data_IF_028514126046
#
_entry.id   IF_028514126046
#
_cell.length_a   1.000
_cell.length_b   1.000
_cell.length_c   1.000
_cell.angle_alpha   90.00
_cell.angle_beta   90.00
_cell.angle_gamma   90.00
#
_symmetry.space_group_name_H-M   'P 1'
#
loop_
_entity.id
_entity.type
_entity.pdbx_description
1 polymer ?
#
# COMPACT_ATOMS: atom_id res chain seq x y z
N UNK A 1 -2.51 -10.15 3.97
CA UNK A 1 -0.92 -9.78 4.40
C UNK A 1 -0.68 -8.87 3.31
N UNK A 2 -0.33 -7.11 4.22
CA UNK A 2 0.65 -6.27 3.81
C UNK A 2 1.83 -5.90 4.95
N UNK A 3 2.55 -5.67 4.50
CA UNK A 3 3.91 -4.72 4.81
C UNK A 3 4.92 -6.23 4.75
N UNK A 4 5.74 -5.99 3.46
CA UNK A 4 6.91 -7.06 3.66
C UNK A 4 8.24 -6.14 4.34
N UNK A 5 8.44 -5.93 5.60
CA UNK A 5 9.68 -5.85 6.32
C UNK A 5 10.64 -6.74 6.21
N UNK A 6 11.61 -6.65 4.99
CA UNK A 6 12.86 -7.45 4.93
C UNK A 6 13.66 -7.41 6.05
N UNK A 7 13.53 -8.47 7.13
CA UNK A 7 14.44 -8.45 7.81
C UNK A 7 15.23 -9.57 7.69
N UNK A 8 16.07 -8.87 7.17
CA UNK A 8 17.48 -10.27 6.76
C UNK A 8 18.32 -9.99 7.66
N UNK A 9 18.62 -11.17 8.66
CA UNK A 9 19.41 -11.25 9.79
C UNK A 9 19.43 -10.12 10.83
N UNK A 10 18.21 -9.76 11.35
CA UNK A 10 17.80 -9.14 12.28
C UNK A 10 17.61 -7.56 12.20
N UNK A 11 18.07 -7.35 10.88
CA UNK A 11 18.14 -6.16 9.78
C UNK A 11 17.16 -5.37 9.25
N UNK A 12 16.86 -4.28 9.21
CA UNK A 12 15.88 -3.78 8.02
C UNK A 12 16.93 -3.18 7.24
N UNK A 13 16.45 -3.73 5.75
CA UNK A 13 16.68 -3.46 4.60
C UNK A 13 15.76 -3.00 3.63
N UNK A 14 14.58 -2.55 4.31
CA UNK A 14 13.64 -1.92 3.40
C UNK A 14 13.97 -0.99 2.45
N UNK A 15 13.76 -0.79 1.23
CA UNK A 15 13.22 0.59 0.36
C UNK A 15 12.45 1.55 0.72
N UNK A 16 12.81 2.69 0.63
CA UNK A 16 12.43 3.50 1.25
C UNK A 16 11.70 3.72 -0.29
N UNK A 17 10.14 4.44 0.05
CA UNK A 17 9.16 4.86 -1.61
C UNK A 17 9.81 6.40 -1.31
N UNK A 18 9.40 6.79 -2.74
CA UNK A 18 9.25 8.41 -2.92
C UNK A 18 8.07 9.07 -2.11
N UNK A 19 8.83 9.88 -1.76
CA UNK A 19 8.11 10.87 -0.59
C UNK A 19 6.81 11.67 -1.50
N UNK A 20 5.71 12.11 -0.45
CA UNK A 20 4.64 12.90 -0.70
C UNK A 20 3.22 11.64 -0.69
N UNK A 21 3.53 10.75 -0.14
CA UNK A 21 2.01 9.68 -0.12
C UNK A 21 2.32 8.94 1.08
N UNK A 22 1.18 8.89 1.66
CA UNK A 22 1.15 8.34 3.23
C UNK A 22 0.31 7.35 2.46
N UNK A 23 0.29 6.16 2.60
CA UNK A 23 -1.27 4.46 2.56
C UNK A 23 -1.25 4.19 4.46
N UNK A 24 -2.49 4.22 3.94
CA UNK A 24 -3.11 3.38 5.32
C UNK A 24 -3.57 2.70 5.04
N UNK A 25 -3.69 1.25 5.88
CA UNK A 25 -4.18 0.41 5.61
C UNK A 25 -4.71 -0.49 6.59
N UNK A 26 -5.46 -1.24 6.81
CA UNK A 26 -5.91 -2.38 8.19
C UNK A 26 -5.02 -3.62 8.46
N UNK A 27 -4.68 -4.37 9.33
CA UNK A 27 -4.09 -4.89 9.97
C UNK A 27 -4.17 -5.78 11.09
N UNK A 28 -3.88 -4.27 12.03
CA UNK A 28 -3.85 -5.36 13.13
C UNK A 28 -5.14 -5.10 14.34
N UNK A 29 -5.71 -3.39 13.98
CA UNK A 29 -6.70 -3.21 14.45
C UNK A 29 -6.73 -2.86 15.12
N UNK A 30 -5.30 -2.45 16.75
CA UNK A 30 -4.68 -2.04 17.44
C UNK A 30 -3.21 -1.51 17.28
N UNK A 31 -3.15 -0.36 18.23
CA UNK A 31 -1.64 -0.14 18.26
C UNK A 31 -0.93 -1.22 18.62
N UNK A 32 0.08 -1.77 17.68
CA UNK A 32 1.02 -2.58 17.55
C UNK A 32 2.36 -2.74 17.82
N UNK A 33 3.16 -3.26 17.75
CA UNK A 33 4.54 -3.48 17.80
C UNK A 33 5.18 -2.70 16.54
N UNK A 34 4.74 -2.70 15.41
CA UNK A 34 5.06 -2.10 14.38
C UNK A 34 4.93 -0.56 14.33
N UNK A 35 4.11 -0.18 14.40
CA UNK A 35 3.53 0.75 15.11
C UNK A 35 4.53 2.04 16.26
N UNK A 36 4.62 1.13 17.28
CA UNK A 36 5.22 1.67 18.60
C UNK A 36 6.90 1.65 18.12
N UNK A 37 7.32 1.22 17.05
CA UNK A 37 8.83 1.21 16.67
C UNK A 37 8.60 2.90 15.79
N UNK A 38 8.15 2.93 15.41
CA UNK A 38 7.85 4.17 14.82
C UNK A 38 7.67 5.35 15.70
N UNK A 39 6.26 5.37 16.41
CA UNK A 39 6.17 6.46 17.38
C UNK A 39 7.72 6.70 18.03
N UNK A 40 8.34 5.63 18.72
CA UNK A 40 9.61 5.81 19.39
C UNK A 40 10.28 6.66 18.68
N UNK A 41 10.54 6.45 17.54
CA UNK A 41 11.67 6.98 16.46
C UNK A 41 11.13 8.43 16.13
N UNK A 42 10.31 8.59 16.17
CA UNK A 42 9.00 10.37 15.76
C UNK A 42 9.42 10.84 17.22
N UNK A 43 9.26 9.90 18.44
CA UNK A 43 9.33 10.70 19.52
C UNK A 43 7.55 11.43 19.83
N UNK A 44 6.44 10.41 19.64
CA UNK A 44 5.48 10.77 19.81
C UNK A 44 4.72 10.46 20.89
N UNK A 45 4.14 10.43 21.32
CA UNK A 45 3.22 9.87 22.79
C UNK A 45 1.54 10.50 22.20
N UNK A 46 1.30 8.30 22.40
CA UNK A 46 -0.14 8.34 22.14
C UNK A 46 -0.76 7.53 22.81
N UNK A 47 -2.00 8.04 23.40
CA UNK A 47 -3.33 8.62 23.82
C UNK A 47 -3.48 6.89 24.00
N UNK A 48 -3.38 5.89 25.51
CA UNK A 48 -4.05 4.72 25.83
C UNK A 48 -5.42 4.68 25.07
N UNK A 49 -6.02 5.62 25.67
CA UNK A 49 -7.74 5.74 25.03
C UNK A 49 -7.78 5.63 23.31
N UNK A 50 -7.13 6.22 22.32
CA UNK A 50 -7.33 6.17 20.99
C UNK A 50 -6.53 4.59 20.84
N UNK A 51 -5.95 3.50 21.16
CA UNK A 51 -4.97 2.44 20.77
C UNK A 51 -5.59 1.58 20.07
N UNK A 52 -7.18 1.82 19.89
CA UNK A 52 -8.34 1.09 19.00
C UNK A 52 -8.66 1.75 17.75
N UNK A 53 -8.21 3.28 18.12
CA UNK A 53 -9.10 4.35 17.16
C UNK A 53 -8.41 3.56 15.59
N UNK A 54 -9.03 3.57 14.64
CA UNK A 54 -8.86 3.43 13.66
C UNK A 54 -9.40 4.52 12.39
N UNK A 55 -9.30 4.39 10.98
CA UNK A 55 -9.75 5.59 10.57
C UNK A 55 -10.97 4.93 9.52
N UNK A 56 -12.31 5.50 10.14
CA UNK A 56 -13.03 5.02 9.79
C UNK A 56 -13.65 6.19 8.28
N UNK A 57 -14.99 6.07 7.70
CA UNK A 57 -15.43 6.84 6.54
C UNK A 57 -15.70 8.12 6.76
N UNK A 58 -16.81 8.41 8.46
CA UNK A 58 -16.32 9.77 8.94
C UNK A 58 -15.49 10.50 9.02
N UNK A 59 -14.23 9.68 9.65
CA UNK A 59 -13.11 10.74 9.61
C UNK A 59 -12.17 11.54 8.03
N UNK A 60 -12.50 11.12 7.06
CA UNK A 60 -12.05 11.40 5.90
C UNK A 60 -11.73 12.80 5.25
N UNK A 61 -13.05 13.65 5.75
CA UNK A 61 -13.23 14.85 5.97
C UNK A 61 -12.48 15.32 6.50
N UNK A 62 -12.40 15.16 7.82
CA UNK A 62 -10.97 15.76 8.46
C UNK A 62 -9.75 15.39 8.19
N UNK A 63 -9.63 14.15 7.77
CA UNK A 63 -7.96 13.96 7.07
C UNK A 63 -7.68 14.92 6.17
N UNK A 64 -8.81 14.78 4.83
CA UNK A 64 -8.47 15.80 3.75
C UNK A 64 -8.42 17.09 4.22
N UNK A 65 -8.84 17.53 5.22
CA UNK A 65 -8.71 18.81 5.82
C UNK A 65 -7.31 19.42 6.94
N UNK A 66 -6.40 18.03 6.89
CA UNK A 66 -5.36 18.30 7.95
C UNK A 66 -4.57 19.11 6.95
N UNK A 67 -3.60 20.29 7.65
CA UNK A 67 -2.83 21.07 7.04
C UNK A 67 -1.65 19.90 6.37
N UNK A 68 -1.27 20.50 4.74
CA UNK A 68 -0.38 19.96 4.36
C UNK A 68 -1.01 18.63 3.41
N UNK A 69 -2.13 18.26 3.51
CA UNK A 69 -3.09 17.26 2.41
C UNK A 69 -3.53 18.26 1.54
N UNK A 70 -3.04 17.33 0.30
CA UNK A 70 -3.52 17.50 -1.01
C UNK A 70 -4.79 16.93 -1.67
N UNK A 71 -5.01 15.63 -1.45
CA UNK A 71 -5.59 14.66 -1.72
C UNK A 71 -5.33 13.72 -1.09
N UNK A 72 -6.86 12.79 -1.08
CA UNK A 72 -7.41 11.80 -0.07
C UNK A 72 -7.68 10.90 -1.44
N UNK A 73 -7.10 9.29 -1.55
CA UNK A 73 -7.89 8.63 -2.34
C UNK A 73 -8.09 7.21 -1.58
N UNK A 74 -9.48 6.38 -1.99
CA UNK A 74 -10.23 5.87 -1.25
C UNK A 74 -10.35 4.57 -1.75
N UNK A 75 -10.08 3.40 -1.34
CA UNK A 75 -10.18 2.11 -2.21
C UNK A 75 -11.93 1.89 -2.39
N UNK A 76 -11.89 1.38 -3.34
CA UNK A 76 -13.59 1.03 -3.72
C UNK A 76 -13.90 0.14 -3.53
N UNK A 77 -14.02 -0.87 -2.27
CA UNK A 77 -14.84 -1.98 -1.80
C UNK A 77 -15.64 -2.70 -3.01
N UNK A 78 -16.68 -1.57 -3.04
CA UNK A 78 -18.10 -2.70 -3.72
C UNK A 78 -17.86 -2.38 -5.27
N UNK A 79 -16.67 -1.94 -5.61
CA UNK A 79 -16.39 -1.92 -7.31
C UNK A 79 -15.23 -2.91 -7.45
N UNK A 80 -14.48 -2.66 -6.84
CA UNK A 80 -12.60 -3.74 -6.45
C UNK A 80 -12.87 -4.95 -6.17
N UNK A 81 -13.79 -5.47 -4.99
CA UNK A 81 -13.34 -6.60 -4.31
C UNK A 81 -14.39 -7.70 -5.50
N UNK A 82 -15.61 -7.23 -5.72
CA UNK A 82 -15.92 -8.47 -7.23
C UNK A 82 -15.38 -8.70 -8.09
N UNK A 83 -14.65 -7.81 -8.99
CA UNK A 83 -13.54 -7.68 -10.28
C UNK A 83 -12.42 -8.62 -9.60
N UNK A 84 -11.85 -8.03 -7.92
CA UNK A 84 -10.62 -9.28 -7.76
C UNK A 84 -10.93 -10.71 -7.06
N UNK A 85 -12.28 -10.85 -6.59
CA UNK A 85 -12.77 -12.46 -6.19
C UNK A 85 -13.03 -13.15 -7.28
N UNK A 86 -14.25 -12.17 -8.02
CA UNK A 86 -14.92 -13.15 -9.22
C UNK A 86 -14.04 -13.45 -9.93
N UNK A 87 -13.18 -12.44 -10.71
CA UNK A 87 -12.36 -12.68 -12.65
C UNK A 87 -11.28 -12.93 -12.03
N UNK A 88 -10.78 -13.25 -10.98
CA UNK A 88 -9.29 -14.14 -10.38
C UNK A 88 -9.75 -15.50 -10.26
N UNK A 89 -11.01 -16.02 -9.90
CA UNK A 89 -11.53 -17.04 -10.12
C UNK A 89 -12.00 -18.07 -11.12
N UNK A 90 -12.72 -17.11 -12.42
CA UNK A 90 -13.04 -17.59 -13.22
C UNK A 90 -12.38 -17.76 -14.92
N UNK A 91 -12.39 -18.41 -15.26
CA UNK A 91 -12.12 -18.47 -17.04
C UNK A 91 -13.13 -18.05 -18.03
N UNK A 92 -14.13 -17.12 -17.36
CA UNK A 92 -15.26 -16.94 -18.08
C UNK A 92 -14.58 -15.00 -18.47
N UNK A 93 -14.51 -14.85 -19.46
CA UNK A 93 -14.58 -13.67 -19.96
C UNK A 93 -15.92 -13.25 -19.70
N UNK A 94 -16.37 -12.42 -19.38
CA UNK A 94 -17.64 -11.15 -18.86
C UNK A 94 -17.77 -10.57 -20.28
N UNK A 95 -19.16 -9.96 -20.89
CA UNK A 95 -19.59 -9.23 -21.33
C UNK A 95 -19.05 -7.63 -21.33
N UNK A 96 -18.73 -7.25 -20.18
CA UNK A 96 -18.16 -6.14 -19.90
C UNK A 96 -16.66 -5.94 -19.32
N UNK A 97 -16.02 -5.31 -19.93
CA UNK A 97 -14.59 -5.09 -19.43
C UNK A 97 -14.92 -4.72 -17.68
N UNK A 98 -13.60 -5.48 -16.80
CA UNK A 98 -13.27 -4.84 -15.65
C UNK A 98 -12.28 -3.85 -15.93
N UNK A 99 -12.62 -2.66 -15.53
CA UNK A 99 -11.66 -1.71 -15.31
C UNK A 99 -11.16 -1.60 -14.35
N UNK A 100 -10.19 -1.01 -14.14
CA UNK A 100 -9.17 -0.90 -13.04
C UNK A 100 -8.19 0.15 -12.74
N UNK A 101 -8.16 1.95 -12.60
CA UNK A 101 -7.63 2.59 -12.90
C UNK A 101 -6.42 3.12 -11.34
N UNK A 102 -5.56 2.88 -11.47
CA UNK A 102 -4.84 3.40 -10.34
C UNK A 102 -4.05 3.96 -10.52
N UNK A 103 -3.70 5.73 -9.72
CA UNK A 103 -2.57 6.69 -10.28
C UNK A 103 -1.33 6.31 -10.31
N UNK A 104 -0.43 6.57 -11.32
CA UNK A 104 0.87 6.08 -11.61
C UNK A 104 1.58 6.09 -10.60
N UNK A 105 1.67 7.36 -9.62
CA UNK A 105 2.22 6.67 -8.60
C UNK A 105 2.17 6.22 -7.61
N UNK A 106 0.83 5.47 -7.47
CA UNK A 106 1.02 4.20 -6.33
C UNK A 106 1.10 3.45 -7.19
N UNK A 107 0.58 3.08 -8.14
CA UNK A 107 1.25 1.74 -9.51
C UNK A 107 2.73 1.83 -9.48
N UNK A 108 3.83 3.09 -9.08
CA UNK A 108 5.16 2.60 -9.22
C UNK A 108 5.80 2.57 -7.97
N UNK A 109 5.17 3.24 -6.87
CA UNK A 109 6.13 3.51 -6.30
C UNK A 109 5.55 2.88 -4.28
N UNK A 110 4.52 1.99 -4.95
CA UNK A 110 3.50 1.07 -3.28
C UNK A 110 3.54 -0.58 -4.08
N UNK A 111 4.31 -0.38 -5.01
CA UNK A 111 3.68 -2.11 -5.55
C UNK A 111 4.53 -3.26 -4.37
N UNK A 112 3.31 -4.38 -4.32
CA UNK A 112 3.28 -5.02 -3.34
C UNK A 112 2.83 -4.18 -2.07
N UNK A 113 2.24 -3.16 -1.61
CA UNK A 113 1.98 -2.82 -0.53
C UNK A 113 0.22 -2.30 -0.84
N UNK A 114 -0.41 -2.58 -1.56
CA UNK A 114 -1.88 -2.74 -1.98
C UNK A 114 -2.49 -3.63 -1.92
N UNK A 115 -3.84 -3.71 -2.25
CA UNK A 115 -4.77 -4.62 -2.22
C UNK A 115 -5.28 -4.92 -4.15
N UNK A 116 -4.99 -4.14 -4.52
CA UNK A 116 -5.12 -3.76 -5.91
C UNK A 116 -3.95 -4.99 -6.47
N UNK A 117 -5.09 -5.74 -7.46
CA UNK A 117 -3.86 -6.55 -8.22
C UNK A 117 -2.66 -5.99 -9.61
N UNK A 118 -2.42 -4.80 -9.22
CA UNK A 118 -2.10 -3.77 -10.37
C UNK A 118 -0.65 -3.67 -9.85
N UNK A 119 0.17 -5.01 -10.60
CA UNK A 119 1.70 -5.31 -10.86
C UNK A 119 2.02 -5.24 -12.52
N UNK A 120 3.58 -4.80 -12.78
CA UNK A 120 4.41 -5.34 -13.56
C UNK A 120 4.38 -6.30 -14.26
N UNK A 121 4.54 -7.13 -13.20
CA UNK A 121 4.72 -8.80 -13.10
C UNK A 121 3.17 -9.45 -13.95
N UNK A 122 2.13 -8.34 -13.85
CA UNK A 122 1.37 -9.21 -15.13
C UNK A 122 1.40 -8.68 -16.45
N UNK A 123 2.10 -7.84 -16.49
CA UNK A 123 2.53 -7.39 -18.07
C UNK A 123 3.28 -8.63 -18.71
N UNK A 124 2.79 -9.05 -19.86
CA UNK A 124 3.45 -10.00 -21.05
C UNK A 124 4.09 -8.76 -21.41
N UNK A 125 3.74 -7.81 -22.45
CA UNK A 125 4.27 -6.74 -22.81
C UNK A 125 4.02 -5.13 -22.52
N UNK A 126 4.66 -4.10 -23.24
CA UNK A 126 4.25 -2.77 -23.18
C UNK A 126 4.70 -2.15 -22.02
N UNK A 127 3.74 -2.20 -21.17
CA UNK A 127 4.02 -1.27 -19.77
C UNK A 127 2.51 -0.69 -19.09
N UNK A 128 2.07 -0.06 -17.94
CA UNK A 128 1.09 0.38 -17.40
C UNK A 128 0.49 2.01 -18.03
N UNK A 129 -0.57 1.68 -17.98
CA UNK A 129 -1.24 3.53 -18.16
C UNK A 129 -0.94 4.17 -17.73
N UNK A 130 -0.62 5.90 -18.15
CA UNK A 130 -0.27 6.71 -17.41
C UNK A 130 -1.86 7.72 -17.14
N UNK A 131 -1.41 8.58 -15.74
CA UNK A 131 -2.54 9.51 -15.65
C UNK A 131 -3.18 10.14 -17.05
N UNK A 132 -4.20 10.37 -16.93
CA UNK A 132 -5.25 11.67 -17.92
C UNK A 132 -4.71 10.70 -19.50
N UNK A 133 -3.52 10.25 -20.12
CA UNK A 133 -3.71 9.97 -20.79
C UNK A 133 -4.24 8.82 -22.34
N UNK A 134 -5.86 8.27 -21.41
CA UNK A 134 -6.67 7.92 -21.99
C UNK A 134 -5.83 6.52 -22.55
N UNK A 135 -5.20 5.73 -21.71
CA UNK A 135 -4.29 4.62 -22.06
C UNK A 135 -5.14 3.58 -21.82
N UNK A 136 -4.63 2.18 -22.23
CA UNK A 136 -5.54 1.16 -21.75
C UNK A 136 -4.44 0.29 -22.07
N UNK A 137 -4.03 -1.34 -20.76
CA UNK A 137 -3.25 -2.01 -20.89
C UNK A 137 -4.84 -3.44 -20.73
N UNK A 138 -4.36 -4.00 -21.73
CA UNK A 138 -5.73 -5.37 -21.84
C UNK A 138 -4.89 -6.75 -22.14
N UNK A 139 -5.51 -7.26 -22.05
CA UNK A 139 -5.21 -8.76 -22.66
C UNK A 139 -5.58 -9.20 -24.15
N UNK A 140 -4.85 -10.27 -24.22
CA UNK A 140 -5.37 -11.22 -25.92
C UNK A 140 -6.42 -11.57 -25.67
N UNK A 141 -6.88 -12.05 -24.62
CA UNK A 141 -7.97 -12.63 -24.52
C UNK A 141 -9.18 -11.58 -24.82
N UNK A 142 -9.43 -10.76 -24.03
CA UNK A 142 -10.25 -9.55 -23.97
C UNK A 142 -10.30 -8.70 -25.50
N UNK A 143 -9.26 -8.77 -26.17
CA UNK A 143 -9.52 -8.03 -27.38
C UNK A 143 -9.90 -8.86 -28.56
N UNK A 144 -9.79 -9.97 -28.37
CA UNK A 144 -10.27 -11.41 -28.87
C UNK A 144 -11.80 -11.18 -28.82
N UNK A 145 -12.13 -11.12 -27.44
CA UNK A 145 -13.64 -11.11 -27.26
C UNK A 145 -14.82 -10.13 -27.73
N UNK A 146 -13.98 -8.78 -27.14
CA UNK A 146 -14.64 -6.89 -26.87
C UNK A 146 -14.45 -6.51 -28.13
N UNK A 147 -13.14 -6.87 -29.57
CA UNK A 147 -12.69 -6.00 -30.21
C UNK A 147 -12.38 -6.77 -31.53
N UNK A 148 -12.78 -7.60 -31.81
CA UNK A 148 -12.79 -8.82 -32.81
C UNK A 148 -11.32 -8.80 -33.36
N UNK A 149 -10.09 -9.06 -32.50
CA UNK A 149 -9.11 -8.80 -33.05
C UNK A 149 -8.65 -10.24 -33.38
N UNK A 150 -7.62 -10.42 -34.52
CA UNK A 150 -6.98 -11.80 -34.91
C UNK A 150 -5.39 -11.96 -34.49
N UNK A 151 -5.00 -12.84 -34.52
CA UNK A 151 -3.63 -13.59 -34.26
C UNK A 151 -2.37 -12.48 -34.66
N UNK A 152 -2.67 -12.17 -35.73
CA UNK A 152 -2.14 -11.41 -36.43
C UNK A 152 -2.42 -9.69 -36.52
N UNK A 153 -3.15 -9.08 -35.45
CA UNK A 153 -3.68 -7.90 -35.04
C UNK A 153 -2.87 -7.98 -33.72
N UNK A 154 -2.79 -9.01 -32.96
CA UNK A 154 -2.53 -9.78 -31.83
C UNK A 154 -0.70 -8.77 -31.50
N UNK A 155 -0.16 -9.27 -32.58
CA UNK A 155 1.18 -9.40 -32.62
C UNK A 155 1.89 -7.70 -32.69
N UNK A 156 0.86 -6.31 -33.18
CA UNK A 156 0.60 -5.48 -33.39
C UNK A 156 -0.27 -4.63 -32.63
N UNK A 157 -0.62 -5.14 -31.72
CA UNK A 157 -1.66 -4.62 -30.70
C UNK A 157 -1.76 -3.09 -30.23
N UNK A 158 -0.18 -3.28 -29.24
CA UNK A 158 0.13 -1.91 -28.62
C UNK A 158 0.14 -0.84 -29.84
N UNK A 159 0.04 0.24 -29.27
CA UNK A 159 -0.36 1.75 -30.16
C UNK A 159 -1.58 1.79 -31.04
N UNK A 160 -2.33 0.86 -31.06
CA UNK A 160 -3.30 0.88 -31.62
C UNK A 160 -4.41 1.55 -30.80
N UNK A 161 -5.78 1.93 -31.55
CA UNK A 161 -6.96 2.62 -30.56
C UNK A 161 -7.98 1.56 -30.53
N UNK A 162 -8.52 1.49 -29.25
CA UNK A 162 -10.10 0.70 -29.15
C UNK A 162 -10.95 2.01 -28.83
N UNK A 163 -11.95 1.58 -29.20
CA UNK A 163 -13.26 2.43 -28.43
C UNK A 163 -14.14 1.54 -27.57
N UNK A 164 -14.62 1.89 -25.96
CA UNK A 164 -15.12 1.14 -25.14
C UNK A 164 -15.92 2.24 -23.89
N UNK A 165 -17.21 2.25 -24.00
CA UNK A 165 -17.60 2.90 -23.03
C UNK A 165 -18.09 4.35 -23.55
N UNK A 166 -17.62 5.01 -24.52
CA UNK A 166 -17.86 6.27 -25.39
C UNK A 166 -16.41 6.70 -25.33
N UNK A 167 -15.23 6.28 -25.14
CA UNK A 167 -13.88 6.44 -24.78
C UNK A 167 -13.13 6.27 -25.62
N UNK A 168 -12.24 7.18 -26.34
CA UNK A 168 -10.88 5.93 -27.14
C UNK A 168 -9.40 5.85 -26.36
N UNK A 169 -9.56 4.51 -26.14
CA UNK A 169 -8.39 4.20 -25.35
C UNK A 169 -6.83 3.85 -26.28
N UNK A 170 -5.74 4.49 -25.86
CA UNK A 170 -4.59 3.88 -27.06
C UNK A 170 -3.56 2.28 -26.06
N UNK A 171 -3.83 1.16 -26.63
CA UNK A 171 -3.28 -0.21 -25.97
C UNK A 171 -1.88 0.60 -25.31
N UNK A 172 -1.16 0.25 -24.53
CA UNK A 172 0.13 0.34 -24.05
C UNK A 172 0.88 -0.53 -23.59
N UNK A 173 0.02 -1.92 -23.24
CA UNK A 173 0.53 -2.74 -22.67
C UNK A 173 -0.50 -3.93 -23.01
N UNK A 174 -0.46 -5.29 -22.97
CA UNK A 174 -0.73 -6.75 -22.74
C UNK A 174 -0.42 -7.01 -21.49
N UNK A 175 -1.53 -7.21 -20.68
CA UNK A 175 -1.70 -8.31 -19.55
C UNK A 175 -2.13 -9.89 -19.60
N UNK A 176 -1.69 -10.18 -18.68
CA UNK A 176 -1.84 -11.81 -18.26
C UNK A 176 -3.18 -11.92 -18.00
N UNK A 177 -3.67 -11.59 -17.41
CA UNK A 177 -5.40 -11.04 -16.46
C UNK A 177 -6.32 -10.58 -17.51
N UNK A 178 -7.83 -11.17 -16.82
CA UNK A 178 -8.74 -11.00 -17.54
C UNK A 178 -9.69 -9.90 -17.17
N UNK A 179 -8.38 -8.60 -16.80
CA UNK A 179 -8.57 -7.14 -16.33
C UNK A 179 -8.20 -6.21 -17.14
N UNK A 180 -8.76 -5.32 -17.30
CA UNK A 180 -8.19 -3.75 -17.90
C UNK A 180 -7.58 -3.07 -16.81
N UNK A 181 -6.25 -2.65 -16.67
CA UNK A 181 -5.38 -1.09 -16.37
C UNK A 181 -6.37 -0.32 -17.25
N UNK A 182 -6.82 1.04 -16.76
CA UNK A 182 -7.03 2.04 -17.77
C UNK A 182 -5.87 3.44 -17.01
N UNK A 183 -6.20 4.29 -17.34
CA UNK A 183 -5.60 5.79 -17.46
C UNK A 183 -6.53 5.91 -15.80
N UNK A 184 -5.58 6.78 -14.68
CA UNK A 184 -6.22 7.12 -14.08
C UNK A 184 -7.25 9.06 -14.43
N UNK A 185 -8.19 8.42 -14.28
CA UNK A 185 -8.93 10.34 -14.22
C UNK A 185 -9.75 10.21 -12.78
N UNK A 186 -9.40 11.54 -11.97
CA UNK A 186 -10.32 11.61 -10.49
C UNK A 186 -11.54 11.60 -10.96
N UNK A 187 -12.52 11.87 -12.15
CA UNK A 187 -13.95 11.74 -12.22
C UNK A 187 -14.24 10.50 -12.72
N UNK A 188 -13.66 9.96 -12.90
CA UNK A 188 -14.22 8.29 -13.00
C UNK A 188 -13.84 7.44 -12.12
N UNK A 189 -14.17 6.48 -11.33
CA UNK A 189 -14.01 5.71 -10.38
C UNK A 189 -13.80 4.30 -10.53
N UNK A 190 -13.09 4.37 -11.47
CA UNK A 190 -12.54 2.76 -11.54
C UNK A 190 -11.71 2.07 -10.46
N UNK A 191 -12.22 1.53 -9.83
CA UNK A 191 -11.68 0.96 -8.54
C UNK A 191 -11.21 1.69 -6.93
N UNK A 192 -10.65 3.01 -7.56
CA UNK A 192 -10.14 4.20 -6.76
C UNK A 192 -11.18 5.02 -6.83
N UNK A 193 -11.02 5.77 -5.20
CA UNK A 193 -12.31 6.97 -5.75
C UNK A 193 -11.04 8.22 -4.96
N UNK A 194 -11.24 9.31 -5.75
CA UNK A 194 -10.71 10.69 -5.12
C UNK A 194 -11.33 11.23 -4.30
N UNK A 195 -11.69 11.22 -2.89
CA UNK A 195 -12.28 12.25 -2.53
C UNK A 195 -13.00 13.54 -2.66
N UNK A 196 -14.08 13.63 -2.62
CA UNK A 196 -15.10 14.92 -3.50
C UNK A 196 -16.06 14.84 -2.29
N UNK A 197 -16.26 16.71 -1.97
CA UNK A 197 -17.19 16.78 -0.66
C UNK A 197 -18.82 16.63 -1.41
N UNK A 198 -18.87 17.06 -2.20
CA UNK A 198 -20.02 16.44 -3.41
C UNK A 198 -20.70 14.97 -3.42
N UNK A 199 -19.55 13.76 -3.61
CA UNK A 199 -20.02 12.45 -3.98
C UNK A 199 -19.68 11.48 -3.23
N UNK A 200 -18.93 11.82 -2.06
CA UNK A 200 -18.78 11.46 -0.58
C UNK A 200 -19.53 10.68 -0.38
N UNK A 201 -20.68 11.13 0.40
CA UNK A 201 -21.70 10.51 0.86
C UNK A 201 -22.53 9.22 0.20
N UNK A 202 -22.47 9.37 -1.26
CA UNK A 202 -23.03 8.41 -2.33
C UNK A 202 -21.80 6.95 -1.85
N UNK A 203 -20.57 7.38 -2.21
CA UNK A 203 -19.45 6.14 -1.98
C UNK A 203 -19.21 5.90 -0.81
N UNK A 204 -19.86 6.10 0.45
CA UNK A 204 -19.56 5.86 1.41
C UNK A 204 -20.66 5.19 1.85
N UNK A 205 -22.30 4.93 1.31
CA UNK A 205 -23.28 4.50 1.82
C UNK A 205 -22.98 3.25 0.73
N UNK A 206 -22.35 3.35 -0.53
CA UNK A 206 -22.10 2.31 -1.24
C UNK A 206 -21.61 1.23 -0.95
N UNK A 207 -20.67 1.77 -0.40
CA UNK A 207 -19.55 0.73 0.19
C UNK A 207 -19.27 0.02 1.67
N UNK A 208 -20.67 0.81 2.32
CA UNK A 208 -20.87 0.41 3.87
C UNK A 208 -22.15 -0.61 3.79
N UNK A 209 -23.02 -0.49 2.47
CA UNK A 209 -23.87 -1.55 2.09
C UNK A 209 -23.25 -2.53 1.39
N UNK A 210 -22.66 -2.75 0.58
CA UNK A 210 -21.83 -3.71 -0.15
C UNK A 210 -20.86 -4.65 1.02
N UNK A 211 -20.46 -3.64 2.15
CA UNK A 211 -19.46 -4.15 2.84
C UNK A 211 -20.67 -5.41 3.55
N UNK A 212 -21.63 -4.39 4.22
CA UNK A 212 -22.70 -4.90 4.88
C UNK A 212 -23.06 -6.54 4.90
N UNK A 213 -23.05 -6.44 3.03
CA UNK A 213 -24.00 -7.36 2.87
C UNK A 213 -23.44 -8.73 2.52
N UNK A 214 -22.25 -8.16 2.53
CA UNK A 214 -20.57 -9.18 2.05
C UNK A 214 -20.19 -9.47 3.83
N UNK A 215 -20.97 -9.66 4.92
CA UNK A 215 -20.54 -9.64 5.77
C UNK A 215 -19.20 -9.60 6.38
N UNK A 216 -18.37 -8.68 6.05
CA UNK A 216 -17.64 -7.69 6.94
C UNK A 216 -17.40 -7.17 8.05
N UNK A 217 -16.14 -7.81 9.03
CA UNK A 217 -16.62 -7.41 10.43
C UNK A 217 -16.42 -5.89 10.78
N UNK A 218 -15.70 -5.26 9.58
CA UNK A 218 -16.02 -3.56 9.95
C UNK A 218 -16.12 -2.83 8.81
N UNK A 219 -17.68 -2.59 8.54
CA UNK A 219 -18.15 -1.96 7.49
C UNK A 219 -17.66 -0.64 7.23
N UNK A 220 -17.78 -0.01 8.79
CA UNK A 220 -17.69 1.68 9.02
C UNK A 220 -16.14 2.32 7.97
N UNK A 221 -15.46 0.95 8.26
CA UNK A 221 -13.84 1.61 8.40
C UNK A 221 -13.48 1.59 6.77
N UNK A 222 -12.54 2.40 6.58
CA UNK A 222 -11.68 2.28 4.87
C UNK A 222 -10.75 1.06 5.33
N UNK A 223 -10.93 0.65 3.95
CA UNK A 223 -9.55 -0.83 3.69
C UNK A 223 -8.26 -0.54 3.60
N UNK A 224 -8.45 0.86 2.33
CA UNK A 224 -7.05 1.25 2.03
C UNK A 224 -7.23 2.80 1.73
N UNK A 225 -6.51 3.71 2.41
CA UNK A 225 -6.35 4.62 1.85
C UNK A 225 -4.81 5.26 1.46
N UNK A 226 -4.69 6.46 0.26
CA UNK A 226 -4.13 7.07 0.08
C UNK A 226 -4.13 8.05 -0.11
N UNK A 227 -3.15 9.07 0.84
CA UNK A 227 -3.18 10.67 1.47
C UNK A 227 -1.86 11.13 0.85
N UNK A 228 -1.97 12.07 -0.30
CA UNK A 228 -0.78 12.77 -1.39
C UNK A 228 -0.63 14.08 -0.14
N UNK A 229 0.32 14.24 -0.11
CA UNK A 229 0.90 15.32 0.94
C UNK A 229 1.65 16.75 0.04
N UNK A 230 1.78 17.78 0.70
CA UNK A 230 2.08 19.11 0.04
C UNK A 230 4.14 18.69 0.44
N UNK A 231 4.80 19.07 -0.52
CA UNK A 231 6.31 18.59 -0.44
C UNK A 231 6.51 18.99 1.02
N UNK A 232 7.34 18.30 1.53
CA UNK A 232 8.01 18.56 3.43
C UNK A 232 6.57 18.71 4.07
N UNK A 233 5.90 18.27 3.60
CA UNK A 233 4.53 18.55 4.71
C UNK A 233 4.45 17.10 5.59
N UNK A 234 4.62 15.27 4.87
CA UNK A 234 4.18 14.20 5.02
C UNK A 234 4.94 14.33 6.51
N UNK A 235 5.72 13.93 6.95
CA UNK A 235 6.22 13.98 8.61
C UNK A 235 4.59 14.65 9.78
N UNK A 236 4.57 15.91 8.71
CA UNK A 236 3.49 16.30 9.96
C UNK A 236 2.02 15.84 10.17
N UNK A 237 1.30 15.39 8.76
CA UNK A 237 0.83 14.50 8.49
C UNK A 237 0.50 13.35 9.32
N UNK A 238 1.90 12.74 9.09
CA UNK A 238 2.03 11.09 9.48
C UNK A 238 1.89 11.19 10.55
N UNK A 239 2.56 12.34 11.52
CA UNK A 239 2.42 12.30 12.99
C UNK A 239 0.61 12.70 13.35
N UNK A 240 0.03 13.23 13.02
CA UNK A 240 -0.77 13.59 13.61
C UNK A 240 -2.18 12.58 13.00
N UNK A 241 -1.63 11.80 12.15
CA UNK A 241 -2.62 10.61 11.69
C UNK A 241 -2.00 9.32 12.52
N UNK A 242 -0.88 8.96 12.90
CA UNK A 242 -0.91 8.56 14.48
C UNK A 242 -1.42 8.69 16.02
N UNK A 243 -1.16 9.89 16.08
CA UNK A 243 -2.02 10.47 17.30
C UNK A 243 -3.20 10.01 17.17
N UNK A 244 -4.03 10.16 15.89
CA UNK A 244 -5.50 10.05 16.16
C UNK A 244 -5.83 8.73 15.93
N UNK A 245 -5.11 7.89 15.20
CA UNK A 245 -5.58 7.08 13.96
C UNK A 245 -4.32 5.73 14.57
N UNK A 246 -4.07 5.49 15.79
CA UNK A 246 -2.43 4.62 15.80
C UNK A 246 -2.67 3.38 16.07
N UNK A 247 -4.61 2.74 15.55
CA UNK A 247 -4.36 1.48 15.35
C UNK A 247 -4.47 0.88 13.85
N UNK A 248 -4.27 1.85 13.16
CA UNK A 248 -4.21 2.14 11.78
C UNK A 248 -2.65 1.43 11.10
N UNK A 249 -2.60 0.81 10.17
CA UNK A 249 -0.56 0.43 10.03
C UNK A 249 -0.57 1.52 8.93
N UNK A 250 0.81 2.24 9.08
CA UNK A 250 1.06 3.22 7.46
C UNK A 250 2.50 2.78 6.98
N UNK A 251 2.63 3.31 5.56
CA UNK A 251 3.35 3.09 5.09
C UNK A 251 3.39 4.19 3.81
N UNK A 252 4.51 5.04 4.06
CA UNK A 252 5.16 6.38 3.50
C UNK A 252 6.71 6.27 3.23
N UNK A 253 7.66 7.31 2.46
CA UNK A 253 8.99 7.61 2.71
C UNK A 253 9.02 8.11 4.21
N UNK A 254 9.07 8.60 5.23
CA UNK A 254 8.75 8.90 6.42
C UNK A 254 8.65 7.68 7.58
N UNK A 255 7.86 7.54 7.76
CA UNK A 255 7.20 6.34 8.39
C UNK A 255 8.39 5.14 7.88
N UNK A 256 9.07 4.61 6.68
CA UNK A 256 10.00 3.61 6.34
C UNK A 256 11.16 4.04 7.10
N UNK A 257 11.47 5.38 6.71
CA UNK A 257 13.07 5.79 7.35
C UNK A 257 12.98 5.98 9.01
N UNK A 258 12.17 6.82 9.37
CA UNK A 258 12.26 6.44 10.85
C UNK A 258 12.17 5.42 11.35
N UNK A 259 11.15 4.22 10.78
CA UNK A 259 10.99 3.09 11.77
C UNK A 259 12.78 2.16 11.13
N UNK A 260 12.85 2.13 10.04
CA UNK A 260 14.16 1.65 9.90
C UNK A 260 15.46 1.93 10.13
N UNK A 261 15.91 3.06 10.62
CA UNK A 261 16.61 4.16 11.47
C UNK A 261 16.46 3.41 12.95
N UNK A 262 14.92 3.78 13.50
CA UNK A 262 14.92 3.34 14.95
C UNK A 262 15.23 1.50 15.44
N UNK A 263 14.44 1.11 14.12
CA UNK A 263 15.01 -0.36 14.74
C UNK A 263 16.12 -0.94 14.33
N UNK A 264 17.32 -0.46 13.39
CA UNK A 264 18.57 -0.83 12.98
C UNK A 264 18.97 -0.21 14.33
N UNK A 265 18.67 0.73 14.73
CA UNK A 265 19.60 1.47 15.85
C UNK A 265 19.72 0.17 17.17
N UNK A 266 18.24 -0.14 17.26
CA UNK A 266 17.48 -0.89 19.02
C UNK A 266 18.58 -2.74 18.57
N UNK A 267 17.96 -2.81 17.42
CA UNK A 267 19.25 -3.89 16.88
C UNK A 267 20.67 -3.84 17.35
N UNK A 268 21.24 -2.40 16.68
CA UNK A 268 22.93 -2.50 17.13
C UNK A 268 23.16 -2.91 18.01
N UNK A 269 22.58 -1.54 19.14
CA UNK A 269 22.35 -1.73 20.82
C UNK A 269 22.28 -3.14 21.35
N UNK A 270 21.44 -3.95 20.98
CA UNK A 270 21.25 -5.37 21.64
C UNK A 270 22.61 -6.35 21.15
N UNK A 271 22.55 -6.30 19.84
CA UNK A 271 24.41 -6.78 19.24
C UNK A 271 25.54 -6.11 20.65
N UNK A 272 25.58 -4.95 20.90
CA UNK A 272 26.89 -4.56 21.15
C UNK A 272 26.53 -4.84 22.86
N UNK A 273 25.57 -5.06 23.70
CA UNK A 273 25.11 -5.43 24.98
C UNK A 273 25.90 -6.95 24.81
N UNK A 274 25.11 -7.92 24.14
CA UNK A 274 25.55 -9.34 24.27
C UNK A 274 26.84 -9.50 23.95
N UNK A 275 27.65 -9.01 22.95
CA UNK A 275 28.95 -8.69 22.69
C UNK A 275 29.89 -8.39 23.86
N UNK A 276 29.27 -7.23 24.73
CA UNK A 276 30.05 -6.82 25.99
C UNK A 276 29.83 -7.78 27.11
N UNK A 277 28.65 -8.43 26.97
CA UNK A 277 28.80 -9.49 27.99
C UNK A 277 29.51 -10.30 27.92
N UNK A 278 29.49 -11.20 26.72
CA UNK A 278 30.75 -12.11 26.49
C UNK A 278 32.04 -12.22 26.31
N UNK A 279 32.40 -10.64 26.05
CA UNK A 279 34.19 -10.48 26.45
C UNK A 279 33.93 -10.39 27.80
N UNK A 280 33.17 -9.86 28.69
CA UNK A 280 33.04 -9.86 29.84
C UNK A 280 33.17 -11.06 30.20
N UNK A 281 32.88 -11.94 30.31
CA UNK A 281 32.99 -13.54 30.75
C UNK A 281 33.83 -13.74 30.41
N UNK A 282 34.76 -13.88 29.15
CA UNK A 282 35.73 -14.38 28.67
C UNK A 282 36.95 -13.76 29.55
N UNK A 283 36.77 -12.43 29.87
CA UNK A 283 37.84 -11.69 30.78
C UNK A 283 37.71 -12.25 32.22
N UNK A 284 36.67 -13.06 32.52
CA UNK A 284 36.77 -13.54 34.14
C UNK A 284 37.27 -15.41 33.64
N UNK A 285 36.81 -15.56 32.65
CA UNK A 285 37.32 -17.07 32.28
C UNK A 285 39.01 -17.09 32.12
N UNK A 286 39.67 -15.96 31.36
CA UNK A 286 40.85 -15.66 31.44
C UNK A 286 41.90 -15.51 32.42
N UNK A 287 40.99 -14.56 33.75
CA UNK A 287 41.41 -14.53 34.80
C UNK A 287 41.72 -15.65 35.63
N UNK A 288 40.71 -16.53 35.53
CA UNK A 288 40.31 -17.80 36.49
C UNK A 288 41.36 -18.59 36.07
N UNK A 289 41.71 -18.97 34.58
CA UNK A 289 42.47 -19.59 33.93
C UNK A 289 44.40 -19.49 34.03
N UNK A 290 44.66 -17.99 34.57
CA UNK A 290 45.60 -17.18 34.98
C UNK A 290 46.06 -17.62 36.43
N UNK A 291 44.75 -17.44 36.99
CA UNK A 291 45.08 -17.94 38.68
C UNK A 291 45.35 -19.10 38.38
N UNK A 292 44.93 -20.19 38.42
CA UNK A 292 45.20 -21.62 38.30
C UNK A 292 46.59 -21.76 37.63
N UNK A 293 47.16 -21.09 37.10
CA UNK A 293 48.39 -21.10 36.38
C UNK A 293 49.53 -20.37 37.34
N UNK A 294 49.70 -19.81 37.87
CA UNK A 294 50.14 -18.82 38.99
C UNK A 294 50.22 -19.64 40.43
N UNK A 295 49.29 -20.35 40.78
CA UNK A 295 48.88 -21.60 41.92
C UNK A 295 49.74 -22.47 41.88
N UNK A 296 50.41 -22.43 41.00
CA UNK A 296 51.15 -23.89 41.01
C UNK A 296 52.39 -24.12 40.63
N UNK A 297 53.18 -23.14 41.10
CA UNK A 297 54.28 -22.52 41.29
C UNK A 297 54.95 -22.37 42.79
#
# INVERSE_FOLDING_TARGET
>A
MFTYSQITNGYCTDTIPPGSIIAAYQADYTYGDLNSIYVRGAGLDIDPENYNRMISYEDIPYIASIEGVEKVILYDSSYLDPIIYTTAGEDRLRDKLNLIAVPESIAQDYLHQTAIPYRTEYLEEGRLPRDDAHEITISKKLLKKHFAYTDEMLTRAIGNKINYDNETYTIVGINSYNICYTSFDAKRNYGLYQYDVGTFKEFINRNKDYKKTNDYFYPEYANEIFIYTEDGAEKSVLDKLFQEYPAENYISSEYVSVWKKTFNESFLRKIIVINSIVLALLGVILLFLNKRVISKI
#
